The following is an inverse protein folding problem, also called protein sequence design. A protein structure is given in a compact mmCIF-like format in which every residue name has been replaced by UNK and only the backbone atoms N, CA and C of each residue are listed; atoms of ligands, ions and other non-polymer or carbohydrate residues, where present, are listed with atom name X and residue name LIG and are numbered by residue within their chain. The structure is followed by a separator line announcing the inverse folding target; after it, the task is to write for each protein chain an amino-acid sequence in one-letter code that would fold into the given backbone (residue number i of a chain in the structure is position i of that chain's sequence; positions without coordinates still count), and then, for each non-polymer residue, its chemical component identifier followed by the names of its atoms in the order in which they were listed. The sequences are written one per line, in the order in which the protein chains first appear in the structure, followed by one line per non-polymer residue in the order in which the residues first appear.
data_IF_589641377334
#
_entry.id   IF_589641377334
#
_cell.length_a   1.000
_cell.length_b   1.000
_cell.length_c   1.000
_cell.angle_alpha   90.00
_cell.angle_beta   90.00
_cell.angle_gamma   90.00
#
_symmetry.space_group_name_H-M   'P 1'
#
loop_
_entity.id
_entity.type
_entity.pdbx_description
1 polymer ?
#
# COMPACT_ATOMS: atom_id res chain seq x y z
N UNK A 1 -10.05 -5.25 -2.51
CA UNK A 1 -10.78 -4.83 -2.77
C UNK A 1 -11.11 -3.77 -4.20
N UNK A 2 -10.03 -2.53 -3.80
CA UNK A 2 -10.19 -1.49 -4.98
C UNK A 2 -9.91 -2.01 -6.27
N UNK A 3 -8.41 -2.97 -6.48
CA UNK A 3 -8.41 -3.50 -7.77
C UNK A 3 -9.29 -4.05 -8.47
N UNK A 4 -10.17 -4.48 -8.08
CA UNK A 4 -11.18 -5.61 -8.59
C UNK A 4 -12.86 -4.84 -8.62
N UNK A 5 -13.00 -3.94 -8.15
CA UNK A 5 -14.06 -2.63 -7.54
C UNK A 5 -13.77 -1.50 -8.60
N UNK A 6 -13.94 -1.24 -9.65
CA UNK A 6 -13.76 0.30 -10.27
C UNK A 6 -14.59 1.54 -9.57
N UNK A 7 -15.81 0.88 -8.92
CA UNK A 7 -16.33 2.06 -8.28
C UNK A 7 -15.45 3.13 -7.08
N UNK A 8 -15.05 2.61 -6.73
CA UNK A 8 -13.75 2.91 -5.44
C UNK A 8 -12.79 3.91 -7.06
N UNK A 9 -13.08 5.52 -6.99
CA UNK A 9 -11.92 5.94 -7.21
C UNK A 9 -10.68 6.43 -7.10
N UNK A 10 -10.47 6.56 -5.97
CA UNK A 10 -9.04 6.64 -5.49
C UNK A 10 -9.03 5.02 -4.04
N UNK A 11 -7.57 4.73 -3.62
CA UNK A 11 -7.21 4.14 -2.49
C UNK A 11 -6.69 4.14 -1.68
N UNK A 12 -6.11 4.51 -0.66
CA UNK A 12 -5.56 5.09 0.36
C UNK A 12 -4.74 3.55 1.19
N UNK A 13 -4.03 3.30 1.21
CA UNK A 13 -3.44 1.81 2.22
C UNK A 13 -2.25 2.56 3.48
N UNK A 14 -3.23 2.43 4.72
CA UNK A 14 -2.35 2.71 5.89
C UNK A 14 -1.89 1.68 6.33
N UNK A 15 -0.47 1.44 6.14
CA UNK A 15 0.20 0.30 7.48
C UNK A 15 0.89 -0.70 6.53
N UNK A 16 -0.42 -1.24 5.42
CA UNK A 16 -0.63 -2.46 5.21
C UNK A 16 0.10 -2.17 3.85
N UNK A 17 0.57 -1.75 3.41
CA UNK A 17 2.04 -2.02 2.02
C UNK A 17 2.89 -2.80 2.32
N UNK A 18 3.50 -3.79 1.97
CA UNK A 18 4.61 -4.43 2.38
C UNK A 18 4.34 -5.99 0.87
N UNK A 19 5.76 -6.54 1.15
CA UNK A 19 6.20 -8.01 0.68
C UNK A 19 5.24 -8.68 1.04
N UNK A 20 4.52 -9.39 0.33
CA UNK A 20 3.12 -10.74 0.77
C UNK A 20 4.33 -11.98 1.64
N UNK A 21 4.95 -12.05 1.14
CA UNK A 21 5.65 -13.53 1.06
C UNK A 21 6.74 -12.95 2.75
N UNK A 22 7.35 -12.29 2.47
CA UNK A 22 7.55 -11.43 3.96
C UNK A 22 6.98 -11.12 4.98
N UNK A 23 5.39 -11.14 4.75
CA UNK A 23 4.14 -10.49 5.77
C UNK A 23 3.96 -11.72 6.12
N UNK A 24 3.26 -12.32 5.21
CA UNK A 24 2.49 -13.40 5.47
C UNK A 24 2.68 -14.53 5.77
N UNK A 25 4.23 -15.29 4.87
CA UNK A 25 4.48 -16.66 5.18
C UNK A 25 5.89 -16.55 5.46
N UNK A 26 7.40 -15.85 5.77
CA UNK A 26 8.19 -16.21 6.09
C UNK A 26 8.32 -16.27 7.48
N UNK A 27 8.86 -17.31 7.95
CA UNK A 27 9.62 -17.82 9.31
C UNK A 27 10.18 -16.54 9.89
N UNK A 28 10.90 -15.77 8.94
CA UNK A 28 12.22 -14.83 9.61
C UNK A 28 11.91 -13.57 10.31
N UNK A 29 10.73 -12.59 9.91
CA UNK A 29 9.69 -12.01 9.74
C UNK A 29 9.47 -12.05 11.12
N UNK A 30 9.33 -11.56 12.07
CA UNK A 30 8.68 -11.39 13.52
C UNK A 30 7.53 -10.82 13.61
N UNK A 31 6.98 -10.52 12.86
CA UNK A 31 5.77 -9.88 12.65
C UNK A 31 4.89 -10.56 11.60
N UNK A 32 5.17 -12.01 11.23
CA UNK A 32 4.68 -12.80 9.94
C UNK A 32 3.62 -12.81 10.15
N UNK A 33 2.50 -13.43 9.85
CA UNK A 33 1.15 -13.82 9.58
C UNK A 33 1.14 -15.44 10.10
N UNK A 34 2.03 -16.05 9.80
CA UNK A 34 2.37 -17.82 9.70
C UNK A 34 2.11 -17.65 11.31
N UNK A 35 2.70 -16.69 12.53
CA UNK A 35 2.68 -16.72 13.76
C UNK A 35 1.50 -16.15 14.63
N UNK A 36 0.45 -15.63 14.05
CA UNK A 36 -1.36 -15.25 14.36
C UNK A 36 -1.48 -16.61 14.12
N UNK A 37 -3.07 -16.41 14.49
CA UNK A 37 -4.46 -17.11 13.87
C UNK A 37 -5.12 -16.43 12.86
N UNK A 38 -4.65 -15.15 12.32
CA UNK A 38 -5.17 -15.11 10.94
C UNK A 38 -4.96 -15.95 9.37
N UNK A 39 -6.19 -17.07 10.13
CA UNK A 39 -5.85 -17.81 8.84
C UNK A 39 -6.67 -17.21 7.43
N UNK A 40 -7.50 -16.34 7.19
CA UNK A 40 -8.07 -15.85 6.10
C UNK A 40 -7.20 -15.31 5.25
N UNK A 41 -6.07 -14.47 5.63
CA UNK A 41 -5.53 -13.88 5.10
C UNK A 41 -4.30 -14.49 3.81
N UNK A 42 -4.54 -16.03 4.18
CA UNK A 42 -3.27 -16.64 3.02
C UNK A 42 -4.68 -17.35 1.95
N UNK A 43 -4.94 -16.54 1.09
CA UNK A 43 -5.31 -16.96 -0.09
C UNK A 43 -4.53 -18.17 -0.58
N UNK A 44 -5.52 -18.70 -1.81
CA UNK A 44 -4.76 -19.49 -2.42
C UNK A 44 -3.87 -19.09 -3.70
N UNK A 45 -2.81 -19.35 -3.62
CA UNK A 45 -1.54 -19.18 -4.53
C UNK A 45 -1.09 -17.69 -4.76
N UNK A 46 -1.93 -16.96 -3.87
CA UNK A 46 -1.54 -15.54 -4.07
C UNK A 46 -0.41 -14.65 -4.00
N UNK A 47 0.66 -15.84 -3.13
CA UNK A 47 1.76 -15.66 -2.82
C UNK A 47 2.79 -15.75 -4.22
N UNK A 48 2.03 -16.70 -4.41
CA UNK A 48 3.00 -17.35 -6.02
C UNK A 48 2.51 -16.34 -7.25
N UNK A 49 1.48 -15.41 -7.14
CA UNK A 49 0.75 -14.72 -8.08
C UNK A 49 1.35 -13.42 -8.45
N UNK A 50 0.96 -12.96 -7.22
CA UNK A 50 1.28 -11.22 -6.73
C UNK A 50 1.74 -11.29 -5.91
N UNK A 51 2.69 -10.09 -5.83
CA UNK A 51 2.97 -9.22 -4.44
C UNK A 51 1.81 -8.02 -4.27
N UNK A 52 2.29 -6.90 -3.31
CA UNK A 52 1.54 -6.01 -2.76
C UNK A 52 1.75 -5.05 -4.49
N UNK A 53 2.65 -4.91 -4.82
CA UNK A 53 3.11 -4.08 -6.11
C UNK A 53 1.92 -4.18 -7.26
N UNK A 54 1.88 -5.54 -7.36
CA UNK A 54 1.32 -5.90 -8.68
C UNK A 54 -0.25 -5.54 -8.23
N UNK A 55 -1.04 -5.81 -7.21
CA UNK A 55 -2.04 -6.12 -6.69
C UNK A 55 -2.49 -4.74 -6.79
N UNK A 56 -1.74 -3.40 -5.79
CA UNK A 56 -1.78 -2.46 -6.24
C UNK A 56 -1.57 -1.69 -7.90
N UNK A 57 -1.28 -2.24 -8.61
CA UNK A 57 -0.85 -1.73 -9.92
C UNK A 57 -2.48 -1.66 -10.27
N UNK A 58 -3.23 -3.16 -10.44
CA UNK A 58 -4.39 -3.30 -10.86
C UNK A 58 -5.29 -1.75 -10.30
N UNK A 59 -5.05 -1.17 -9.51
CA UNK A 59 -5.70 -0.10 -9.45
C UNK A 59 -5.28 1.24 -10.27
N UNK A 60 -4.83 1.17 -10.87
CA UNK A 60 -4.15 2.30 -11.99
C UNK A 60 -5.51 2.18 -13.16
N UNK A 61 -5.55 3.36 -13.67
CA UNK A 61 -5.52 4.27 -13.44
C UNK A 61 -5.28 5.39 -12.63
N UNK A 62 -6.92 5.06 -11.19
CA UNK A 62 -7.22 5.69 -10.63
C UNK A 62 -6.13 6.15 -9.17
N UNK A 63 -5.78 7.22 -8.41
CA UNK A 63 -4.87 7.40 -7.36
C UNK A 63 -4.73 6.71 -6.43
N UNK A 64 -3.63 6.22 -6.27
CA UNK A 64 -3.20 5.42 -4.73
C UNK A 64 -1.90 5.90 -4.33
N UNK A 65 -2.59 5.81 -2.82
CA UNK A 65 -1.31 6.27 -1.76
C UNK A 65 -1.17 5.19 -0.69
N UNK A 66 0.35 5.33 -0.30
CA UNK A 66 0.51 4.56 0.48
C UNK A 66 0.94 5.61 2.13
N UNK A 67 0.52 5.62 2.97
CA UNK A 67 0.73 6.01 4.66
C UNK A 67 1.62 4.91 5.07
N UNK A 68 2.97 5.49 6.03
CA UNK A 68 3.49 4.28 6.59
C UNK A 68 4.59 5.20 7.69
N UNK A 69 4.15 4.84 9.01
CA UNK A 69 4.94 5.16 9.43
C UNK A 69 6.17 4.10 9.92
N UNK A 70 7.32 4.92 10.22
CA UNK A 70 8.61 4.06 10.56
C UNK A 70 9.19 3.42 11.35
N UNK A 71 7.79 3.32 12.85
CA UNK A 71 8.19 3.07 13.98
C UNK A 71 7.50 1.51 13.80
N UNK A 72 6.20 1.52 12.71
CA UNK A 72 5.69 0.31 12.43
C UNK A 72 6.08 -1.06 12.63
N UNK A 73 6.15 -1.82 13.29
CA UNK A 73 6.73 -2.98 13.22
C UNK A 73 6.05 -4.28 12.78
N UNK A 74 5.16 -4.00 11.38
CA UNK A 74 4.35 -4.73 10.42
C UNK A 74 4.97 -4.85 9.22
N UNK A 75 5.93 -3.87 8.73
CA UNK A 75 7.06 -4.18 7.87
C UNK A 75 8.26 -3.39 8.24
N UNK A 76 9.47 -3.94 7.47
CA UNK A 76 10.33 -2.85 7.25
C UNK A 76 10.09 -2.03 6.07
N UNK A 77 11.15 -0.20 6.53
CA UNK A 77 10.45 0.24 5.60
C UNK A 77 11.29 -0.22 4.03
N UNK A 78 12.07 -1.02 4.23
CA UNK A 78 12.90 -1.58 2.94
C UNK A 78 11.87 -2.19 1.75
N UNK A 79 11.03 -3.23 2.38
CA UNK A 79 10.20 -3.96 1.43
C UNK A 79 9.23 -2.97 1.51
N UNK A 80 8.65 -2.17 2.04
CA UNK A 80 7.62 -1.20 1.18
C UNK A 80 7.89 -0.28 0.32
N UNK A 81 9.56 0.23 0.53
CA UNK A 81 10.08 0.69 -0.51
C UNK A 81 10.11 0.16 -1.25
N UNK A 82 10.80 -0.73 -1.78
CA UNK A 82 10.79 -1.55 -2.84
C UNK A 82 9.57 -1.97 -3.57
N UNK A 83 8.28 -2.47 -3.12
CA UNK A 83 7.42 -2.36 -3.87
C UNK A 83 6.48 -1.29 -3.65
N UNK A 84 6.63 -0.19 -3.22
CA UNK A 84 6.44 0.93 -3.79
C UNK A 84 7.06 1.55 -4.79
N UNK A 85 8.29 1.50 -5.15
CA UNK A 85 8.86 1.75 -6.33
C UNK A 85 8.46 0.71 -7.76
N UNK A 86 7.71 -0.29 -7.13
CA UNK A 86 7.28 -0.62 -8.78
C UNK A 86 6.04 -0.07 -9.16
N UNK A 87 5.21 0.16 -8.32
CA UNK A 87 3.67 0.64 -8.06
C UNK A 87 4.15 2.11 -8.94
N UNK A 88 4.85 3.09 -8.44
CA UNK A 88 5.48 4.64 -8.63
C UNK A 88 6.32 5.04 -10.29
N UNK A 89 6.54 3.27 -10.63
CA UNK A 89 7.59 3.36 -11.91
C UNK A 89 5.91 3.10 -13.50
N UNK A 90 5.56 2.48 -12.75
CA UNK A 90 4.14 2.33 -13.32
C UNK A 90 3.72 3.69 -13.33
N UNK A 91 3.04 4.33 -12.79
CA UNK A 91 2.22 5.17 -12.57
C UNK A 91 3.12 6.79 -13.35
N UNK A 92 4.43 7.21 -13.00
CA UNK A 92 5.14 8.28 -13.29
C UNK A 92 5.73 7.78 -14.40
N UNK A 93 6.08 6.60 -14.88
CA UNK A 93 6.93 6.42 -15.74
C UNK A 93 6.37 5.85 -17.21
N UNK A 94 5.81 4.48 -16.75
CA UNK A 94 4.66 4.42 -17.84
C UNK A 94 3.75 5.13 -18.63
N UNK A 95 2.50 5.48 -17.30
CA UNK A 95 0.98 5.84 -17.62
C UNK A 95 1.42 7.31 -17.52
N UNK A 96 2.44 7.52 -17.37
CA UNK A 96 2.88 9.78 -17.22
C UNK A 96 1.99 9.92 -16.28
N UNK A 97 1.28 9.71 -15.23
CA UNK A 97 0.42 9.88 -14.21
C UNK A 97 1.11 10.20 -12.80
N UNK A 98 2.46 10.80 -12.44
CA UNK A 98 3.22 11.33 -11.35
C UNK A 98 2.49 11.64 -10.34
N UNK A 99 1.76 12.37 -11.04
CA UNK A 99 0.15 12.85 -9.82
C UNK A 99 -0.69 12.33 -8.63
N UNK A 100 -0.62 11.04 -9.49
CA UNK A 100 -1.84 9.84 -9.20
C UNK A 100 -0.80 8.55 -8.05
N UNK A 101 0.04 9.02 -7.77
CA UNK A 101 0.71 8.25 -6.60
C UNK A 101 1.60 8.62 -5.67
N UNK A 102 1.52 8.31 -4.47
CA UNK A 102 1.96 9.23 -3.37
C UNK A 102 2.34 8.15 -2.44
N UNK A 103 3.50 8.25 -1.44
CA UNK A 103 3.46 7.46 -0.11
C UNK A 103 3.91 9.15 0.58
N UNK A 104 3.44 8.50 1.58
CA UNK A 104 3.98 9.47 3.45
C UNK A 104 4.44 8.63 4.42
N UNK A 105 5.79 9.38 4.47
CA UNK A 105 6.65 8.45 5.38
C UNK A 105 7.00 9.49 6.69
N UNK A 106 5.87 9.02 7.95
CA UNK A 106 6.34 9.56 9.21
C UNK A 106 6.67 8.87 10.25
N UNK A 107 7.30 10.04 10.87
CA UNK A 107 7.55 9.40 11.90
C UNK A 107 6.80 9.52 13.27
N UNK A 108 6.48 7.87 13.52
CA UNK A 108 5.32 7.03 14.01
C UNK A 108 4.78 5.65 14.03
N UNK A 109 4.07 5.06 15.03
CA UNK A 109 4.01 3.45 15.03
C UNK A 109 2.92 2.98 14.09
N UNK A 110 2.22 2.23 14.08
CA UNK A 110 1.21 1.37 13.81
C UNK A 110 -0.02 2.59 13.86
N UNK A 111 -0.64 3.41 12.94
CA UNK A 111 -1.85 4.23 12.99
C UNK A 111 -1.72 4.51 11.65
N UNK A 112 -3.21 5.58 11.67
CA UNK A 112 -3.19 6.62 10.73
C UNK A 112 -2.91 7.83 11.03
N UNK A 113 -2.03 8.07 10.39
CA UNK A 113 -1.32 9.63 10.47
C UNK A 113 -2.46 11.39 9.75
N UNK A 114 -2.74 11.05 8.45
CA UNK A 114 -3.61 11.81 7.87
C UNK A 114 -3.09 12.89 7.19
N UNK A 115 -1.73 13.93 7.80
CA UNK A 115 -1.35 14.47 7.02
C UNK A 115 -1.26 14.92 5.18
N UNK A 116 -0.83 13.66 4.79
CA UNK A 116 -0.35 13.69 3.55
C UNK A 116 -2.08 13.05 2.92
N UNK A 117 -2.16 12.25 3.97
CA UNK A 117 -4.09 11.46 3.48
C UNK A 117 -4.81 12.33 2.85
N UNK A 118 -5.13 13.50 4.57
CA UNK A 118 -6.12 14.32 3.44
C UNK A 118 -5.96 15.66 2.71
N UNK A 119 -4.87 15.99 2.74
CA UNK A 119 -3.95 16.85 1.03
C UNK A 119 -4.20 15.88 -0.24
N UNK A 120 -3.80 14.80 -0.22
CA UNK A 120 -4.61 13.27 -1.30
C UNK A 120 -6.06 13.26 -1.94
N UNK A 121 -6.69 13.37 -0.91
CA UNK A 121 -7.88 13.19 -0.89
C UNK A 121 -8.97 14.52 -1.09
N UNK A 122 -8.29 15.94 -0.66
CA UNK A 122 -8.67 16.60 -0.95
C UNK A 122 -8.52 17.23 -2.69
N UNK A 123 -7.27 16.50 -2.63
CA UNK A 123 -6.94 17.02 -4.50
C UNK A 123 -7.46 16.07 -5.84
N UNK A 124 -7.67 15.10 -4.75
CA UNK A 124 -8.53 13.73 -6.05
C UNK A 124 -9.71 13.93 -5.95
N UNK A 125 -10.39 14.36 -4.58
CA UNK A 125 -11.88 14.20 -5.07
C UNK A 125 -12.93 15.40 -5.01
N UNK A 126 -11.54 16.76 -5.32
CA UNK A 126 -12.09 18.27 -5.49
C UNK A 126 -12.83 18.48 -3.80
N UNK A 127 -12.77 17.80 -2.63
CA UNK A 127 -13.19 18.40 -1.39
C UNK A 127 -12.55 19.98 -1.01
N UNK A 128 -13.08 21.01 -0.71
CA UNK A 128 -12.94 21.53 0.06
C UNK A 128 -12.03 21.46 1.42
N UNK A 129 -10.54 22.08 1.23
CA UNK A 129 -10.42 22.33 2.24
C UNK A 129 -10.68 23.09 3.79
N UNK A 130 -10.86 22.43 4.72
CA UNK A 130 -11.50 23.02 5.88
C UNK A 130 -11.27 24.27 6.07
#
# INVERSE_FOLDING_TARGET
IPPLVPAYCLSICSADFNDWVWKNASTRSPYSYVFTGEYEIFEFDLGSTFNYAEMAALIAPRPFMVERGHFDGVAPDERVALEFAKVRHLYAAKLKLPDNIAIDWFDGPHRINGDQTFRFLHKHLDWPEP
#
